data_IF_914968901650
#
_entry.id   IF_914968901650
#
_cell.length_a   1.000
_cell.length_b   1.000
_cell.length_c   1.000
_cell.angle_alpha   90.00
_cell.angle_beta   90.00
_cell.angle_gamma   90.00
#
_symmetry.space_group_name_H-M   'P 1'
#
loop_
_entity.id
_entity.type
_entity.pdbx_description
1 polymer ?
#
# COMPACT_ATOMS: atom_id res chain seq x y z
N UNK A 1 -2.09 17.12 -18.31
CA UNK A 1 -1.53 17.20 -17.20
C UNK A 1 -1.72 18.15 -16.23
N UNK A 2 -2.38 17.99 -14.78
CA UNK A 2 -2.13 19.89 -14.47
C UNK A 2 -0.61 19.79 -14.01
N UNK A 3 -0.05 20.96 -14.37
CA UNK A 3 1.12 21.16 -14.31
C UNK A 3 0.92 22.42 -12.66
N UNK A 4 1.52 21.31 -11.83
CA UNK A 4 1.55 22.13 -10.80
C UNK A 4 2.97 22.77 -10.21
N UNK A 5 2.58 23.78 -8.79
CA UNK A 5 4.17 24.87 -8.94
C UNK A 5 5.16 24.01 -8.60
N UNK A 6 4.52 23.24 -7.04
CA UNK A 6 5.63 22.32 -6.45
C UNK A 6 6.06 21.25 -6.48
N UNK A 7 6.96 21.25 -6.78
CA UNK A 7 8.37 19.83 -7.40
C UNK A 7 7.93 18.53 -6.93
N UNK A 8 7.22 18.80 -5.52
CA UNK A 8 6.58 17.06 -4.85
C UNK A 8 5.36 16.66 -5.72
N UNK A 9 4.24 17.66 -5.98
CA UNK A 9 3.33 17.33 -6.50
C UNK A 9 3.31 17.36 -8.05
N UNK A 10 4.22 18.11 -9.21
CA UNK A 10 4.58 17.47 -10.01
C UNK A 10 5.57 15.85 -10.50
N UNK A 11 6.38 16.07 -9.28
CA UNK A 11 6.85 14.24 -9.72
C UNK A 11 5.68 13.68 -9.58
N UNK A 12 4.93 13.24 -8.18
CA UNK A 12 4.28 12.45 -8.18
C UNK A 12 2.69 12.18 -9.11
N UNK A 13 2.47 13.69 -9.51
CA UNK A 13 1.52 13.50 -10.61
C UNK A 13 1.82 12.88 -12.10
N UNK A 14 3.42 13.50 -12.59
CA UNK A 14 4.11 12.75 -13.63
C UNK A 14 4.12 11.18 -14.07
N UNK A 15 4.40 10.63 -12.52
CA UNK A 15 4.62 9.67 -12.30
C UNK A 15 3.34 8.44 -11.75
N UNK A 16 1.86 9.47 -11.96
CA UNK A 16 0.71 8.59 -11.72
C UNK A 16 0.12 8.28 -10.61
N UNK A 17 0.80 8.78 -9.44
CA UNK A 17 0.58 8.82 -7.99
C UNK A 17 -1.03 9.88 -7.95
N UNK A 18 -1.35 10.15 -8.47
CA UNK A 18 -2.52 10.82 -8.03
C UNK A 18 -3.60 10.75 -8.90
N UNK A 19 -4.90 9.89 -7.97
CA UNK A 19 -6.43 10.10 -8.94
C UNK A 19 -6.66 11.69 -8.15
N UNK A 20 -6.87 11.53 -6.63
CA UNK A 20 -7.53 12.58 -6.24
C UNK A 20 -6.80 13.49 -5.19
N UNK A 21 -7.09 15.04 -5.22
CA UNK A 21 -6.92 15.68 -4.17
C UNK A 21 -8.18 16.80 -3.87
N UNK A 22 -8.37 16.92 -2.31
CA UNK A 22 -9.38 17.70 -2.03
C UNK A 22 -9.68 19.07 -2.01
N UNK A 23 -8.40 19.54 -2.29
CA UNK A 23 -8.11 20.99 -2.90
C UNK A 23 -6.44 20.91 -3.46
N UNK A 24 -6.47 21.01 -5.23
CA UNK A 24 -5.49 21.08 -5.68
C UNK A 24 -4.65 22.40 -5.24
N UNK A 25 -5.39 23.37 -5.73
CA UNK A 25 -4.40 24.65 -5.46
C UNK A 25 -3.91 25.09 -4.53
N UNK A 26 -4.61 25.16 -3.17
CA UNK A 26 -4.36 25.52 -1.73
C UNK A 26 -3.04 24.73 -1.29
N UNK A 27 -3.29 23.53 -1.63
CA UNK A 27 -1.93 22.22 -1.57
C UNK A 27 -1.08 22.44 -2.18
N UNK A 28 -0.96 22.59 -3.58
CA UNK A 28 -0.07 23.13 -3.83
C UNK A 28 0.55 24.49 -3.68
N UNK A 29 0.03 25.29 -3.50
CA UNK A 29 0.61 26.55 -2.59
C UNK A 29 1.50 25.76 -1.94
N UNK A 30 0.66 25.16 -0.56
CA UNK A 30 1.14 25.49 0.77
C UNK A 30 2.52 24.56 0.29
N UNK A 31 2.63 23.22 -0.44
CA UNK A 31 3.66 22.52 -0.42
C UNK A 31 4.90 22.98 -1.56
N UNK A 32 4.48 24.39 -2.38
CA UNK A 32 5.49 25.25 -2.84
C UNK A 32 6.22 26.16 -1.42
N UNK A 33 5.70 26.40 -0.74
CA UNK A 33 6.20 27.22 0.21
C UNK A 33 6.57 27.10 1.66
N UNK A 34 5.75 25.55 2.31
CA UNK A 34 6.33 25.31 3.18
C UNK A 34 6.85 23.86 3.19
N UNK A 35 6.87 23.23 4.24
CA UNK A 35 7.40 22.08 4.67
C UNK A 35 6.47 21.38 5.24
N UNK A 36 5.30 20.55 4.24
CA UNK A 36 4.61 19.60 5.17
C UNK A 36 4.54 18.56 5.82
N UNK A 37 3.85 18.50 6.79
CA UNK A 37 3.59 16.69 7.39
C UNK A 37 1.89 16.49 7.16
N UNK A 38 2.53 14.98 6.99
CA UNK A 38 1.27 14.13 6.00
C UNK A 38 2.09 13.08 6.14
N UNK A 39 0.60 12.27 6.15
CA UNK A 39 0.75 10.60 6.93
C UNK A 39 0.01 9.37 5.86
N UNK A 40 0.11 8.30 6.08
CA UNK A 40 -0.52 7.33 5.64
C UNK A 40 -1.06 6.32 6.99
N UNK A 41 -2.16 5.94 6.89
CA UNK A 41 -2.18 4.71 8.02
C UNK A 41 -2.10 3.33 7.43
N UNK A 42 -1.78 2.37 8.01
CA UNK A 42 -1.92 0.97 7.55
C UNK A 42 -1.76 0.23 9.16
N UNK A 43 -3.25 -0.63 8.94
CA UNK A 43 -3.69 -1.63 9.70
C UNK A 43 -2.76 -2.63 10.04
N UNK A 44 -2.67 -3.88 11.27
CA UNK A 44 -1.38 -4.54 11.64
C UNK A 44 -1.99 -5.86 11.09
N UNK A 45 -2.82 -5.98 9.97
CA UNK A 45 -3.43 -7.15 9.87
C UNK A 45 -2.42 -8.50 9.51
N UNK A 46 -1.36 -8.40 9.38
CA UNK A 46 -0.04 -9.23 8.90
C UNK A 46 1.14 -8.67 9.65
N UNK A 47 1.87 -9.95 9.87
CA UNK A 47 3.37 -9.10 10.59
C UNK A 47 4.18 -9.25 9.33
N UNK A 48 3.64 -8.28 7.90
CA UNK A 48 4.18 -7.93 6.66
C UNK A 48 3.58 -7.33 5.83
N UNK A 49 4.00 -6.59 5.18
CA UNK A 49 3.11 -5.80 3.91
C UNK A 49 3.40 -6.83 2.46
N UNK A 50 2.51 -6.62 2.02
CA UNK A 50 2.73 -6.84 0.77
C UNK A 50 2.49 -5.83 -0.08
N UNK A 51 2.87 -6.01 -1.74
CA UNK A 51 2.73 -5.43 -2.82
C UNK A 51 1.49 -4.00 -2.82
N UNK A 52 0.35 -4.53 -2.72
CA UNK A 52 -0.55 -3.50 -2.58
C UNK A 52 -0.43 -2.33 -1.48
N UNK A 53 0.43 -2.59 -0.46
CA UNK A 53 1.03 -1.71 0.16
C UNK A 53 2.51 -0.56 -0.20
N UNK A 54 3.03 -1.09 -1.36
CA UNK A 54 4.23 -0.97 -1.95
C UNK A 54 4.46 0.47 -2.40
N UNK A 55 3.13 0.90 -3.26
CA UNK A 55 2.48 1.79 -3.78
C UNK A 55 2.63 3.28 -2.33
N UNK A 56 2.12 2.74 -1.64
CA UNK A 56 1.76 3.95 0.04
C UNK A 56 3.00 3.99 0.45
N UNK A 57 3.96 2.82 0.86
CA UNK A 57 5.57 3.23 1.27
C UNK A 57 6.19 3.73 0.08
N UNK A 58 6.13 4.00 -1.17
CA UNK A 58 6.85 5.01 -1.84
C UNK A 58 6.22 6.41 -1.81
N UNK A 59 5.00 6.53 -2.06
CA UNK A 59 4.78 7.92 -1.75
C UNK A 59 5.00 8.70 -0.53
N UNK A 60 5.17 8.16 0.41
CA UNK A 60 5.54 8.43 1.73
C UNK A 60 7.36 8.36 1.87
N UNK A 61 7.98 7.80 0.53
CA UNK A 61 9.66 8.02 0.51
C UNK A 61 9.55 9.10 -0.84
N UNK A 62 8.62 9.50 -1.81
CA UNK A 62 8.93 10.52 -2.46
C UNK A 62 8.86 11.45 -1.39
N UNK A 63 7.59 12.04 -0.63
CA UNK A 63 7.31 12.76 0.47
C UNK A 63 8.55 13.16 1.15
N UNK A 64 9.00 12.03 1.45
CA UNK A 64 10.72 12.19 2.62
C UNK A 64 11.60 12.86 1.24
N UNK A 65 12.09 12.28 0.41
CA UNK A 65 13.05 12.38 -0.91
C UNK A 65 12.78 14.27 -1.13
N UNK A 66 11.63 14.65 -1.09
CA UNK A 66 11.55 15.97 -0.94
C UNK A 66 11.37 16.77 0.00
N UNK A 67 11.84 16.62 1.09
CA UNK A 67 12.02 16.78 1.94
C UNK A 67 11.39 17.69 3.26
N UNK A 68 9.86 17.00 3.07
CA UNK A 68 8.43 17.38 3.86
C UNK A 68 8.29 16.15 4.90
N UNK A 69 8.01 15.98 6.00
CA UNK A 69 8.14 15.21 7.41
C UNK A 69 6.68 14.36 7.30
N UNK A 70 7.04 12.70 6.54
CA UNK A 70 6.13 11.56 6.69
C UNK A 70 5.98 11.07 7.87
N UNK A 71 4.46 10.81 8.01
CA UNK A 71 4.22 10.20 9.54
C UNK A 71 3.92 8.59 9.01
N UNK A 72 4.61 7.48 9.47
CA UNK A 72 3.61 6.52 9.37
C UNK A 72 2.30 6.33 10.73
N UNK A 73 1.50 5.88 10.27
CA UNK A 73 0.57 5.67 11.45
C UNK A 73 0.08 4.36 11.18
N UNK A 74 0.51 3.59 12.49
CA UNK A 74 0.02 2.19 12.79
C UNK A 74 -0.87 2.18 13.31
N UNK A 75 -1.96 1.02 12.72
CA UNK A 75 -3.21 1.01 12.71
C UNK A 75 -3.06 -0.24 14.29
N UNK A 76 -3.05 0.33 15.31
CA UNK A 76 -2.92 -0.92 16.66
C UNK A 76 -4.19 -1.16 16.77
N UNK A 77 -5.19 0.21 17.51
CA UNK A 77 -6.18 0.06 18.00
C UNK A 77 -6.89 -0.27 16.43
N UNK A 78 -7.19 0.33 15.32
CA UNK A 78 -8.46 0.15 14.28
C UNK A 78 -8.11 -1.17 13.77
N UNK A 79 -7.25 -1.99 13.98
CA UNK A 79 -6.87 -2.89 13.73
C UNK A 79 -7.82 -4.33 14.18
N UNK A 80 -8.10 -4.09 15.21
CA UNK A 80 -8.65 -4.87 15.97
C UNK A 80 -10.84 -4.29 16.05
N UNK A 81 -10.80 -3.49 14.69
CA UNK A 81 -11.97 -3.35 14.20
C UNK A 81 -12.03 -3.63 13.05
N UNK A 82 -11.10 -3.40 12.08
CA UNK A 82 -10.72 -3.88 10.94
C UNK A 82 -11.66 -2.58 9.94
N UNK A 83 -10.91 -2.21 8.44
CA UNK A 83 -11.30 -1.29 7.89
C UNK A 83 -12.56 -2.28 7.04
N UNK A 84 -13.38 -2.10 6.44
CA UNK A 84 -15.03 -2.17 6.19
C UNK A 84 -14.16 -2.01 4.36
N UNK A 85 -13.71 -0.97 3.46
CA UNK A 85 -13.17 -0.72 2.61
C UNK A 85 -12.55 -1.86 1.67
N UNK A 86 -13.65 -2.02 -0.09
CA UNK A 86 -12.91 -3.00 -0.22
C UNK A 86 -12.85 -4.62 0.01
N UNK A 87 -14.19 -4.91 1.08
CA UNK A 87 -13.93 -6.25 1.79
C UNK A 87 -15.35 -6.77 1.72
N UNK A 88 -15.85 -8.04 0.61
CA UNK A 88 -17.37 -8.61 0.82
C UNK A 88 -17.19 -9.34 1.85
N UNK A 89 -16.02 -9.48 2.96
CA UNK A 89 -16.16 -10.37 4.38
C UNK A 89 -15.79 -9.69 5.31
N UNK A 90 -16.39 -9.83 6.51
CA UNK A 90 -16.14 -9.71 8.06
C UNK A 90 -14.70 -10.07 7.86
N UNK A 91 -13.99 -8.60 8.82
CA UNK A 91 -12.48 -9.86 9.16
C UNK A 91 -12.54 -10.06 10.37
N UNK A 92 -11.62 -11.10 10.47
CA UNK A 92 -11.31 -12.38 11.62
C UNK A 92 -10.64 -11.15 12.30
N UNK A 93 -11.57 -11.16 13.70
CA UNK A 93 -10.97 -10.45 14.55
C UNK A 93 -9.91 -11.28 15.10
N UNK A 94 -8.50 -10.43 15.26
CA UNK A 94 -7.27 -10.61 15.66
C UNK A 94 -7.15 -10.44 17.54
N UNK A 95 -5.94 -11.28 18.22
CA UNK A 95 -5.94 -11.52 19.33
C UNK A 95 -5.13 -9.99 19.63
N UNK A 96 -5.12 -9.48 20.73
CA UNK A 96 -3.86 -8.38 21.30
C UNK A 96 -2.07 -8.84 20.52
N UNK A 97 -2.30 -10.45 21.38
CA UNK A 97 -1.07 -10.65 20.69
C UNK A 97 -0.55 -11.01 19.44
N UNK A 98 -1.43 -10.99 18.69
CA UNK A 98 -1.20 -11.54 17.04
C UNK A 98 -0.77 -9.65 16.78
N UNK A 99 -1.78 -8.32 17.28
CA UNK A 99 -1.47 -6.99 16.72
C UNK A 99 0.06 -7.08 16.90
N UNK A 100 -0.08 -7.34 17.93
CA UNK A 100 1.61 -6.66 18.74
C UNK A 100 2.70 -7.16 17.89
N UNK A 101 2.35 -8.15 17.71
CA UNK A 101 3.90 -9.17 16.63
C UNK A 101 3.45 -8.83 15.33
N UNK A 102 2.24 -8.74 14.80
CA UNK A 102 2.08 -7.92 13.45
C UNK A 102 2.25 -6.28 12.97
N UNK A 103 2.48 -5.63 14.74
CA UNK A 103 3.03 -4.17 14.69
C UNK A 103 4.80 -4.24 14.51
N UNK A 104 5.93 -5.25 15.13
CA UNK A 104 6.82 -5.32 15.00
C UNK A 104 7.43 -6.08 13.27
N UNK A 105 6.40 -6.88 12.96
CA UNK A 105 6.75 -7.04 11.73
C UNK A 105 6.58 -5.81 10.34
N UNK A 106 5.95 -5.18 10.62
CA UNK A 106 5.29 -4.33 9.59
C UNK A 106 6.39 -3.11 10.17
N UNK A 107 6.60 -2.58 10.90
CA UNK A 107 7.86 -1.62 11.39
C UNK A 107 9.30 -1.95 10.72
N UNK A 108 9.93 -3.10 10.52
CA UNK A 108 10.77 -3.55 9.51
C UNK A 108 10.87 -3.51 8.18
N UNK A 109 9.25 -3.61 7.86
CA UNK A 109 9.31 -2.89 6.07
C UNK A 109 9.86 -1.70 6.10
N UNK A 110 8.93 -0.43 6.86
CA UNK A 110 9.13 0.31 6.92
C UNK A 110 11.27 0.96 6.80
N UNK A 111 11.41 0.24 7.67
CA UNK A 111 13.32 0.48 7.50
C UNK A 111 13.53 -0.14 6.54
N UNK A 112 13.25 -0.55 5.46
CA UNK A 112 13.94 -1.19 4.30
C UNK A 112 13.98 0.07 3.36
N UNK A 113 12.64 0.96 3.66
CA UNK A 113 12.51 2.25 2.58
C UNK A 113 12.70 3.36 2.69
N UNK A 114 12.38 3.96 3.95
CA UNK A 114 12.40 5.28 4.30
C UNK A 114 13.60 5.11 6.04
N UNK A 115 14.10 7.00 5.76
CA UNK A 115 15.05 7.03 6.72
C UNK A 115 14.33 7.28 7.79
N UNK A 116 14.70 6.37 9.25
CA UNK A 116 13.73 6.27 10.28
C UNK A 116 13.94 7.49 10.80
N UNK A 117 15.26 8.11 10.68
CA UNK A 117 15.54 9.56 11.39
C UNK A 117 14.55 10.77 11.07
N UNK A 118 14.03 10.88 10.03
CA UNK A 118 13.54 11.21 9.20
C UNK A 118 11.79 11.57 9.41
N UNK A 119 11.08 10.24 10.17
CA UNK A 119 10.22 10.51 9.91
C UNK A 119 9.43 9.96 11.31
N UNK A 120 8.34 9.72 11.72
CA UNK A 120 7.63 9.74 12.90
C UNK A 120 6.62 8.24 12.39
N UNK A 121 7.37 7.03 13.48
CA UNK A 121 6.07 5.68 13.25
C UNK A 121 5.12 5.63 14.75
N UNK A 122 3.92 5.98 14.09
CA UNK A 122 3.00 6.79 15.36
C UNK A 122 1.72 5.34 15.19
N UNK A 123 1.65 5.36 16.61
CA UNK A 123 0.86 4.11 17.06
C UNK A 123 -0.42 4.24 17.26
N UNK A 124 -2.25 4.43 16.67
CA UNK A 124 -3.02 5.19 17.06
C UNK A 124 -3.81 4.38 18.36
N UNK A 125 -3.16 3.52 18.75
CA UNK A 125 -3.39 2.58 20.22
C UNK A 125 -2.83 3.91 21.27
N UNK A 126 -2.68 4.50 21.19
CA UNK A 126 -1.75 5.80 22.38
C UNK A 126 -2.95 6.51 22.65
N UNK A 127 -4.32 6.72 21.54
CA UNK A 127 -5.31 7.37 22.31
C UNK A 127 -6.38 6.91 22.01
N UNK A 128 -7.01 5.66 20.83
CA UNK A 128 -7.76 4.97 21.20
C UNK A 128 -8.28 4.05 22.21
N UNK A 129 -7.46 3.70 22.30
CA UNK A 129 -7.48 2.80 23.93
C UNK A 129 -7.83 3.85 25.21
N UNK A 130 -7.39 4.96 24.97
CA UNK A 130 -7.88 6.11 26.30
C UNK A 130 -9.13 6.60 26.04
N UNK A 131 -9.76 6.79 25.26
CA UNK A 131 -11.06 6.73 25.05
C UNK A 131 -11.94 6.30 25.67
N UNK A 132 -13.14 7.00 26.69
CA UNK A 132 -14.29 7.07 27.30
C UNK A 132 -15.29 6.66 25.86
N UNK A 133 -15.92 5.42 26.26
CA UNK A 133 -16.77 5.45 25.05
C UNK A 133 -18.18 6.28 24.98
N UNK A 134 -18.81 6.71 26.00
CA UNK A 134 -19.70 8.00 26.08
C UNK A 134 -19.17 9.33 25.70
N UNK A 135 -18.14 9.59 25.97
CA UNK A 135 -17.46 10.67 25.66
C UNK A 135 -17.43 11.15 24.58
N UNK A 136 -16.54 9.82 23.89
CA UNK A 136 -16.59 9.78 22.40
C UNK A 136 -17.76 10.19 21.40
N UNK A 137 -18.63 9.10 21.89
CA UNK A 137 -19.95 9.46 20.97
C UNK A 137 -20.36 10.45 21.38
N UNK A 138 -20.66 11.28 22.45
CA UNK A 138 -20.86 13.19 23.03
C UNK A 138 -19.59 13.93 22.11
N UNK A 139 -18.82 13.96 22.34
CA UNK A 139 -17.64 14.52 21.42
C UNK A 139 -17.56 15.03 20.05
N UNK A 140 -17.47 13.58 19.39
CA UNK A 140 -16.94 13.27 18.67
C UNK A 140 -18.08 12.55 17.26
N UNK A 141 -18.79 11.42 17.93
CA UNK A 141 -19.62 11.01 17.15
C UNK A 141 -20.74 12.05 16.73
N UNK A 142 -21.33 12.87 17.74
CA UNK A 142 -22.04 14.02 17.44
C UNK A 142 -22.12 15.22 16.41
N UNK A 143 -21.01 15.16 15.24
CA UNK A 143 -20.04 15.42 14.59
C UNK A 143 -20.55 14.89 13.29
N UNK A 144 -20.67 13.73 13.13
CA UNK A 144 -20.84 12.24 12.01
C UNK A 144 -22.43 12.35 11.62
N UNK A 145 -22.69 12.82 10.63
CA UNK A 145 -24.05 12.42 9.99
C UNK A 145 -24.46 11.04 9.54
N UNK A 146 -25.23 9.83 9.93
CA UNK A 146 -25.20 8.42 9.48
C UNK A 146 -25.41 8.32 8.43
N UNK A 147 -26.36 9.42 7.80
CA UNK A 147 -27.11 9.33 6.64
C UNK A 147 -25.76 10.31 5.45
N UNK A 148 -24.51 10.41 5.33
CA UNK A 148 -23.58 10.57 5.07
C UNK A 148 -22.62 9.69 4.76
N UNK A 149 -22.16 9.09 6.33
CA UNK A 149 -21.95 7.91 6.20
C UNK A 149 -22.06 6.61 5.45
N UNK A 150 -23.40 6.44 5.53
CA UNK A 150 -24.08 5.42 4.34
C UNK A 150 -24.12 5.82 2.78
N UNK A 151 -23.68 7.40 2.87
CA UNK A 151 -23.41 7.61 1.01
C UNK A 151 -22.13 7.55 0.72
N UNK A 152 -21.18 7.05 1.79
CA UNK A 152 -19.69 6.63 0.76
C UNK A 152 -19.65 5.42 0.13
N UNK A 153 -18.70 5.08 -0.96
CA UNK A 153 -19.19 3.89 -2.14
C UNK A 153 -18.65 2.44 -1.15
N UNK A 154 -17.48 2.88 -0.16
CA UNK A 154 -17.34 1.38 0.48
C UNK A 154 -18.62 0.95 1.49
N UNK A 155 -18.90 1.79 2.15
CA UNK A 155 -20.49 1.02 2.51
C UNK A 155 -21.59 0.74 1.87
N UNK A 156 -21.75 1.74 0.64
CA UNK A 156 -23.18 2.06 -0.33
C UNK A 156 -23.05 0.75 -0.87
N UNK A 157 -21.67 0.47 -1.43
CA UNK A 157 -21.43 -0.30 -2.14
C UNK A 157 -21.85 -1.99 -1.62
N UNK A 158 -21.57 -2.32 -0.29
CA UNK A 158 -21.95 -3.22 0.70
C UNK A 158 -23.11 -3.24 0.81
N UNK A 159 -24.04 -2.44 0.98
CA UNK A 159 -24.95 -2.19 1.21
C UNK A 159 -26.21 -2.64 0.17
N UNK A 160 -26.01 -2.23 -0.83
CA UNK A 160 -26.52 -2.70 -2.08
C UNK A 160 -25.95 -4.08 -3.34
N UNK A 161 -24.70 -4.60 -2.77
CA UNK A 161 -24.59 -5.95 -2.45
C UNK A 161 -25.60 -6.60 -1.65
N UNK A 162 -26.27 -6.14 -0.49
CA UNK A 162 -26.97 -7.23 0.32
C UNK A 162 -25.98 -7.73 1.25
N UNK A 163 -24.61 -7.20 1.28
CA UNK A 163 -23.55 -8.17 2.39
C UNK A 163 -23.60 -7.32 4.12
N UNK A 164 -23.38 -8.14 4.77
CA UNK A 164 -23.64 -7.45 6.07
C UNK A 164 -22.55 -6.45 6.46
N UNK A 165 -22.78 -5.64 6.92
CA UNK A 165 -21.79 -4.28 7.68
C UNK A 165 -22.05 -4.28 8.86
N UNK A 166 -21.12 -4.54 9.66
CA UNK A 166 -21.34 -4.84 11.06
C UNK A 166 -21.29 -3.68 11.80
N UNK A 167 -22.01 -3.41 12.84
CA UNK A 167 -21.84 -1.30 13.63
C UNK A 167 -20.70 -1.42 14.03
N UNK A 168 -19.26 -2.32 13.73
CA UNK A 168 -18.31 -2.42 14.60
C UNK A 168 -17.44 -2.03 13.44
N UNK A 169 -17.33 -2.63 12.10
CA UNK A 169 -16.86 -1.72 10.69
C UNK A 169 -17.39 -0.54 10.58
N UNK A 170 -18.73 -0.16 10.76
CA UNK A 170 -19.01 1.54 10.47
C UNK A 170 -18.48 2.29 11.48
N UNK A 171 -18.58 1.47 12.22
CA UNK A 171 -17.66 3.12 13.42
C UNK A 171 -16.11 3.21 13.12
N UNK A 172 -15.19 2.17 11.84
CA UNK A 172 -14.15 2.59 11.71
C UNK A 172 -13.71 3.62 10.80
N UNK A 173 -14.93 4.65 9.68
CA UNK A 173 -14.51 5.69 9.51
C UNK A 173 -14.64 6.82 10.82
N UNK A 174 -15.20 6.61 11.75
CA UNK A 174 -15.35 7.77 13.19
C UNK A 174 -13.14 7.70 13.19
N UNK A 175 -13.26 6.10 13.42
CA UNK A 175 -11.78 6.51 14.36
C UNK A 175 -10.80 6.72 12.97
N UNK A 176 -10.77 6.39 11.91
CA UNK A 176 -9.82 7.26 11.37
C UNK A 176 -10.00 8.34 11.40
N UNK A 177 -11.17 9.12 11.18
CA UNK A 177 -11.40 10.51 10.99
C UNK A 177 -10.61 11.07 12.31
N UNK A 178 -10.80 10.50 13.60
CA UNK A 178 -10.51 10.72 14.92
C UNK A 178 -8.89 10.14 14.88
N UNK A 179 -7.92 9.77 14.27
CA UNK A 179 -6.60 9.78 14.17
C UNK A 179 -6.24 10.90 13.32
N UNK A 180 -7.03 11.22 12.46
CA UNK A 180 -6.15 12.76 11.33
C UNK A 180 -6.74 13.82 12.38
N UNK A 181 -7.71 14.04 13.15
CA UNK A 181 -7.90 15.24 13.96
C UNK A 181 -6.38 15.37 15.19
N UNK A 182 -6.18 14.55 15.81
CA UNK A 182 -5.23 13.91 16.61
C UNK A 182 -4.16 14.03 15.88
N UNK A 183 -3.60 13.53 15.11
CA UNK A 183 -2.64 13.71 14.10
C UNK A 183 -1.81 15.23 13.93
N UNK A 184 -2.83 15.74 13.41
CA UNK A 184 -2.92 17.49 12.97
C UNK A 184 -2.90 18.40 14.18
N UNK A 185 -2.95 17.54 15.79
CA UNK A 185 -3.25 18.49 17.21
C UNK A 185 -1.84 18.36 17.64
N UNK A 186 -1.44 17.21 17.57
CA UNK A 186 -0.16 16.43 18.06
C UNK A 186 1.31 17.27 17.33
N UNK A 187 1.15 17.01 15.67
CA UNK A 187 2.19 16.84 15.28
C UNK A 187 2.00 17.73 13.91
N UNK A 188 0.99 18.60 13.98
CA UNK A 188 0.63 19.78 12.63
C UNK A 188 0.48 18.92 11.36
N UNK A 189 -0.06 17.94 11.34
CA UNK A 189 0.11 16.99 10.24
C UNK A 189 -1.17 17.41 9.43
N UNK A 190 -1.13 18.13 8.20
CA UNK A 190 -2.51 18.51 7.28
C UNK A 190 -2.79 17.98 6.72
N UNK A 191 -1.71 17.24 6.15
CA UNK A 191 -2.64 15.87 4.61
C UNK A 191 -2.42 14.52 5.16
N UNK A 192 -3.70 13.80 4.90
CA UNK A 192 -3.76 12.37 5.01
C UNK A 192 -3.75 12.13 3.43
N UNK A 193 -2.77 10.74 3.22
CA UNK A 193 -2.68 10.17 1.76
C UNK A 193 -3.56 8.98 1.87
N UNK A 194 -3.74 7.78 0.95
CA UNK A 194 -4.24 6.78 0.93
C UNK A 194 -4.52 6.55 -0.20
N UNK A 195 -4.99 5.17 -0.99
CA UNK A 195 -5.51 4.44 -2.08
C UNK A 195 -7.08 5.18 -1.78
N UNK A 196 -7.39 5.28 -3.27
CA UNK A 196 -8.45 5.55 -3.46
C UNK A 196 -10.01 5.42 -3.04
N UNK A 197 -10.06 4.43 -2.54
CA UNK A 197 -10.62 3.23 -1.50
C UNK A 197 -10.95 4.09 0.10
N UNK A 198 -9.99 4.95 0.08
CA UNK A 198 -9.52 5.75 1.29
C UNK A 198 -10.65 6.87 1.22
N UNK A 199 -10.89 7.43 0.63
CA UNK A 199 -11.31 8.96 0.22
C UNK A 199 -12.89 9.02 1.21
N UNK A 200 -13.47 8.16 1.07
CA UNK A 200 -14.87 8.41 2.47
C UNK A 200 -13.75 8.54 3.82
N UNK A 201 -12.94 7.80 4.28
CA UNK A 201 -12.37 8.46 5.51
C UNK A 201 -11.59 9.21 5.82
N UNK A 202 -11.22 9.62 4.64
CA UNK A 202 -10.28 11.20 4.65
C UNK A 202 -11.10 11.89 4.63
N UNK A 203 -11.98 12.11 3.90
CA UNK A 203 -13.04 13.44 4.09
C UNK A 203 -13.88 13.57 5.58
N UNK A 204 -14.36 12.37 6.04
CA UNK A 204 -13.89 12.11 7.57
C UNK A 204 -13.38 12.40 8.56
N UNK A 205 -12.39 12.55 8.25
CA UNK A 205 -11.52 13.54 9.38
C UNK A 205 -11.02 14.95 8.86
N UNK A 206 -10.95 14.91 7.89
CA UNK A 206 -11.01 16.62 6.94
C UNK A 206 -12.18 17.33 7.63
N UNK A 207 -13.14 16.90 7.64
CA UNK A 207 -14.79 17.59 8.48
C UNK A 207 -14.65 17.53 9.54
N UNK A 208 -14.29 16.68 10.43
CA UNK A 208 -13.82 16.62 11.75
C UNK A 208 -13.32 17.33 12.37
N UNK A 209 -11.84 17.48 11.52
CA UNK A 209 -11.18 18.51 11.97
C UNK A 209 -11.55 20.06 11.95
N UNK A 210 -12.36 20.17 10.89
CA UNK A 210 -12.62 21.87 10.60
C UNK A 210 -14.21 22.10 11.81
N UNK A 211 -14.90 21.09 11.80
CA UNK A 211 -15.93 21.17 13.31
C UNK A 211 -15.42 21.47 14.56
N UNK A 212 -14.32 20.46 14.51
CA UNK A 212 -13.88 20.46 16.05
C UNK A 212 -12.91 21.89 16.62
N UNK A 213 -12.03 22.28 15.37
CA UNK A 213 -10.99 22.97 15.73
C UNK A 213 -10.73 23.89 14.49
N UNK A 214 -11.69 24.53 13.30
CA UNK A 214 -11.81 25.05 12.52
C UNK A 214 -10.67 24.97 11.49
N UNK A 215 -10.09 23.55 11.72
CA UNK A 215 -8.57 23.59 10.82
C UNK A 215 -9.19 23.25 9.61
N UNK A 216 -7.92 23.41 8.44
CA UNK A 216 -7.77 23.07 7.22
C UNK A 216 -7.23 21.96 6.49
N UNK A 217 -7.99 20.95 6.34
CA UNK A 217 -6.76 19.65 6.03
C UNK A 217 -6.94 18.78 5.21
N UNK A 218 -5.73 18.52 4.17
CA UNK A 218 -6.03 18.22 3.00
C UNK A 218 -6.18 16.41 2.94
N UNK A 219 -6.60 15.77 1.51
CA UNK A 219 -6.48 14.42 1.35
C UNK A 219 -5.80 14.56 -0.22
N UNK A 220 -5.23 13.43 -0.07
CA UNK A 220 -4.64 12.86 -1.08
C UNK A 220 -5.05 11.76 -1.93
N UNK A 221 -5.23 11.00 -2.67
CA UNK A 221 -5.60 9.34 -2.80
C UNK A 221 -4.78 9.15 -4.39
N UNK A 222 -4.13 7.74 -4.18
CA UNK A 222 -3.40 7.43 -5.15
C UNK A 222 -4.23 6.67 -5.93
N UNK A 223 -4.36 6.06 -7.25
CA UNK A 223 -4.95 4.95 -8.00
C UNK A 223 -4.89 3.64 -7.51
N UNK A 224 -5.96 2.74 -7.28
CA UNK A 224 -5.74 1.60 -6.66
C UNK A 224 -4.41 0.80 -7.55
N UNK A 225 -4.11 -0.39 -6.83
CA UNK A 225 -2.86 -1.38 -8.11
C UNK A 225 -3.73 -2.49 -8.51
N UNK A 226 -4.32 -1.87 -10.03
CA UNK A 226 -4.69 -3.12 -10.80
C UNK A 226 -3.66 -3.23 -12.21
N UNK A 227 -4.02 -4.44 -12.67
CA UNK A 227 -3.77 -4.80 -14.33
C UNK A 227 -5.07 -4.14 -14.68
N UNK A 228 -3.72 -3.86 -16.67
CA UNK A 228 -5.28 -2.95 -17.38
C UNK A 228 -6.31 -3.71 -17.13
N UNK A 229 -6.58 -4.60 -17.56
CA UNK A 229 -7.36 -5.49 -17.49
C UNK A 229 -8.87 -5.63 -16.26
N UNK A 230 -7.90 -4.69 -14.74
CA UNK A 230 -8.82 -4.27 -13.79
C UNK A 230 -9.00 -5.59 -12.83
N UNK A 231 -7.82 -6.56 -12.62
CA UNK A 231 -7.63 -7.64 -11.64
C UNK A 231 -6.37 -6.42 -10.51
N UNK A 232 -6.64 -6.73 -9.30
CA UNK A 232 -6.18 -6.20 -8.18
C UNK A 232 -5.15 -7.12 -8.25
N UNK A 233 -3.52 -6.20 -8.38
CA UNK A 233 -2.27 -7.24 -7.91
C UNK A 233 -1.75 -6.79 -6.58
N UNK A 234 -1.24 -8.16 -6.57
CA UNK A 234 -0.75 -8.48 -4.83
C UNK A 234 -1.48 -9.32 -4.46
N UNK A 235 -2.37 -10.20 -4.81
CA UNK A 235 -2.72 -11.43 -4.39
C UNK A 235 -2.91 -12.65 -5.47
N UNK A 236 -2.91 -13.96 -5.41
CA UNK A 236 -2.83 -14.96 -6.31
C UNK A 236 -3.88 -15.52 -5.71
N UNK A 237 -3.84 -17.02 -6.55
CA UNK A 237 -4.24 -18.36 -6.22
C UNK A 237 -3.88 -18.29 -4.15
N UNK A 238 -2.18 -18.24 -4.57
CA UNK A 238 -1.80 -19.05 -3.24
C UNK A 238 -1.45 -17.90 -2.09
N UNK A 239 -2.06 -17.00 -2.10
CA UNK A 239 -1.95 -16.26 -1.11
C UNK A 239 -1.55 -14.16 -1.42
N UNK A 240 -1.13 -13.64 -0.50
CA UNK A 240 -0.92 -12.21 -1.02
C UNK A 240 0.83 -12.29 -1.33
N UNK A 241 1.23 -11.62 -2.06
CA UNK A 241 2.88 -11.59 -2.24
C UNK A 241 3.25 -10.02 -1.46
N UNK A 242 4.42 -10.93 -0.37
CA UNK A 242 4.86 -10.24 0.77
C UNK A 242 5.71 -9.25 0.27
N UNK A 243 6.37 -8.16 0.75
CA UNK A 243 7.52 -7.31 0.61
C UNK A 243 8.85 -7.62 1.78
N UNK A 244 8.28 -8.80 2.43
CA UNK A 244 9.46 -9.35 3.65
C UNK A 244 9.90 -11.11 3.16
N UNK A 245 11.37 -11.29 3.14
CA UNK A 245 11.21 -12.48 2.97
C UNK A 245 11.75 -12.61 4.40
N UNK A 246 10.89 -13.66 5.18
CA UNK A 246 11.72 -14.42 6.31
C UNK A 246 11.92 -15.58 6.69
N UNK A 247 11.07 -16.87 5.92
CA UNK A 247 11.36 -18.04 5.61
C UNK A 247 10.66 -18.47 4.59
N UNK A 248 11.41 -19.70 4.15
CA UNK A 248 10.32 -20.48 3.67
C UNK A 248 9.08 -21.12 4.02
N UNK A 249 9.01 -21.99 5.56
CA UNK A 249 7.74 -21.62 6.44
C UNK A 249 6.75 -20.97 6.59
N UNK A 250 7.31 -19.60 6.41
CA UNK A 250 6.64 -18.46 6.46
C UNK A 250 5.23 -18.25 6.03
N UNK A 251 3.90 -18.21 6.62
CA UNK A 251 2.82 -17.98 5.33
C UNK A 251 2.77 -16.69 4.98
N UNK A 252 3.73 -15.18 5.81
CA UNK A 252 3.12 -13.76 5.05
C UNK A 252 5.01 -13.78 4.58
N UNK A 253 5.72 -14.84 4.07
CA UNK A 253 6.70 -14.29 3.54
C UNK A 253 6.49 -14.71 1.82
N UNK A 254 7.62 -14.17 1.06
CA UNK A 254 7.77 -14.08 -0.30
C UNK A 254 9.12 -14.34 -0.56
N UNK A 255 9.94 -15.03 -1.56
CA UNK A 255 10.79 -15.67 -1.48
C UNK A 255 11.28 -14.69 -2.83
N UNK A 256 12.33 -14.01 -2.90
CA UNK A 256 12.85 -13.21 -3.91
C UNK A 256 12.32 -13.16 -5.16
N UNK A 257 12.56 -14.72 -5.55
CA UNK A 257 12.54 -15.22 -6.89
C UNK A 257 11.36 -15.42 -7.38
N UNK A 258 10.31 -15.95 -6.56
CA UNK A 258 8.64 -16.17 -6.28
C UNK A 258 8.34 -14.13 -6.53
N UNK A 259 8.95 -13.92 -6.10
CA UNK A 259 8.76 -12.26 -5.90
C UNK A 259 8.97 -11.64 -7.69
N UNK A 260 10.03 -11.93 -7.83
CA UNK A 260 10.25 -11.35 -9.21
C UNK A 260 9.45 -12.00 -10.22
N UNK A 261 9.64 -13.61 -9.90
CA UNK A 261 8.75 -14.27 -10.96
C UNK A 261 6.86 -13.62 -11.25
N UNK A 262 6.34 -13.16 -10.08
CA UNK A 262 5.02 -12.50 -9.76
C UNK A 262 5.53 -11.08 -10.51
N UNK A 263 6.24 -10.19 -10.93
CA UNK A 263 6.21 -8.95 -11.08
C UNK A 263 6.18 -9.37 -12.85
N UNK A 264 7.11 -10.37 -13.41
CA UNK A 264 7.34 -10.89 -14.53
C UNK A 264 6.22 -11.21 -15.41
N UNK A 265 5.38 -12.27 -14.68
CA UNK A 265 4.84 -12.85 -15.43
C UNK A 265 3.10 -12.66 -15.04
N UNK A 266 3.18 -12.00 -14.33
CA UNK A 266 1.31 -11.60 -13.81
C UNK A 266 1.52 -9.67 -14.33
N UNK A 267 2.39 -9.10 -14.57
CA UNK A 267 2.34 -7.99 -15.56
C UNK A 267 2.21 -8.05 -16.98
N UNK A 268 1.12 -7.11 -17.21
CA UNK A 268 0.71 -7.47 -18.49
C UNK A 268 1.64 -6.49 -19.29
N UNK A 269 1.39 -6.16 -21.03
CA UNK A 269 2.80 -5.88 -21.91
C UNK A 269 1.69 -4.09 -21.47
N UNK A 270 0.90 -3.73 -21.13
CA UNK A 270 0.12 -2.09 -21.27
C UNK A 270 0.61 -1.54 -19.71
N UNK A 271 0.45 -2.95 -18.86
CA UNK A 271 0.88 -1.95 -17.46
C UNK A 271 2.58 -1.79 -17.20
N UNK A 272 3.69 -1.96 -18.21
CA UNK A 272 4.89 -1.96 -17.84
C UNK A 272 5.69 -0.74 -17.61
N UNK A 273 5.07 0.41 -18.60
CA UNK A 273 4.82 1.65 -18.34
C UNK A 273 4.54 2.18 -17.15
N UNK A 274 3.41 1.91 -17.10
CA UNK A 274 3.03 2.74 -15.78
C UNK A 274 3.52 2.00 -14.24
N UNK A 275 3.94 0.64 -14.31
CA UNK A 275 4.74 -0.29 -13.16
C UNK A 275 5.97 0.61 -13.08
N UNK A 276 6.73 0.85 -14.15
CA UNK A 276 8.14 1.53 -13.67
C UNK A 276 8.02 2.87 -13.27
N UNK A 277 7.08 3.87 -14.32
CA UNK A 277 6.85 5.15 -13.46
C UNK A 277 6.33 4.91 -12.05
N UNK A 278 5.94 4.03 -11.32
CA UNK A 278 5.21 3.91 -9.89
C UNK A 278 6.14 3.47 -8.90
N UNK A 279 6.83 2.36 -9.44
CA UNK A 279 7.81 1.97 -8.78
C UNK A 279 9.49 1.61 -8.79
N UNK A 280 9.80 2.83 -9.75
CA UNK A 280 11.36 3.16 -10.17
C UNK A 280 11.51 5.01 -10.02
N UNK A 281 12.86 4.84 -9.93
CA UNK A 281 13.60 6.05 -9.87
C UNK A 281 13.77 6.36 -11.52
N UNK A 282 13.14 5.26 -12.54
CA UNK A 282 14.15 5.61 -13.95
C UNK A 282 14.10 6.92 -14.37
N UNK A 283 14.48 7.77 -15.07
CA UNK A 283 13.88 8.97 -15.88
C UNK A 283 12.89 8.58 -17.04
N UNK A 284 11.88 9.49 -16.82
CA UNK A 284 10.29 9.34 -17.56
C UNK A 284 10.50 9.20 -19.00
N UNK A 285 11.71 9.77 -20.04
CA UNK A 285 11.97 9.64 -20.79
C UNK A 285 12.77 7.98 -21.45
N UNK A 286 13.07 7.48 -20.63
CA UNK A 286 13.53 5.60 -20.82
C UNK A 286 12.28 5.08 -20.54
N UNK A 287 11.52 5.48 -19.69
CA UNK A 287 10.64 4.77 -19.25
C UNK A 287 9.48 4.81 -21.04
N UNK A 288 9.10 6.50 -21.30
CA UNK A 288 8.42 6.08 -22.47
C UNK A 288 8.90 5.66 -23.85
N UNK A 289 10.20 5.41 -23.62
CA UNK A 289 10.86 4.49 -24.83
C UNK A 289 10.75 2.84 -24.64
N UNK A 290 10.24 2.52 -23.47
CA UNK A 290 10.10 1.02 -23.41
C UNK A 290 8.67 0.72 -23.81
N UNK A 291 7.87 1.83 -23.45
CA UNK A 291 6.23 2.17 -23.57
C UNK A 291 5.86 1.72 -25.13
N UNK A 292 7.07 1.92 -26.04
CA UNK A 292 7.26 1.47 -27.14
C UNK A 292 6.83 0.73 -27.98
N UNK A 293 7.90 -0.08 -27.17
CA UNK A 293 8.15 -1.51 -27.39
C UNK A 293 7.16 -2.53 -27.54
N UNK A 294 7.05 -3.77 -28.54
CA UNK A 294 5.70 -4.42 -29.07
C UNK A 294 6.31 -5.74 -28.70
N UNK A 295 5.86 -6.69 -28.94
CA UNK A 295 5.84 -8.31 -28.93
C UNK A 295 7.25 -8.58 -28.37
N UNK A 296 7.82 -9.41 -29.19
CA UNK A 296 9.21 -10.50 -27.71
C UNK A 296 10.11 -9.48 -27.25
N UNK A 297 10.17 -7.78 -27.89
CA UNK A 297 10.77 -6.49 -27.04
C UNK A 297 10.15 -6.01 -25.83
N UNK A 298 8.96 -5.76 -25.44
CA UNK A 298 8.46 -5.81 -24.33
C UNK A 298 8.38 -6.85 -23.04
N UNK A 299 8.57 -8.18 -23.79
CA UNK A 299 9.36 -8.95 -22.21
C UNK A 299 10.33 -8.91 -21.40
N UNK A 300 11.43 -7.87 -22.51
CA UNK A 300 12.70 -7.17 -21.88
C UNK A 300 12.30 -6.28 -21.27
N UNK A 301 11.22 -5.29 -21.10
CA UNK A 301 10.41 -4.53 -20.21
C UNK A 301 9.93 -5.29 -19.07
N UNK A 302 9.32 -5.90 -19.35
CA UNK A 302 8.52 -7.13 -17.91
C UNK A 302 9.73 -7.09 -17.24
N UNK A 303 10.82 -7.93 -17.62
CA UNK A 303 12.16 -8.67 -17.08
C UNK A 303 13.19 -7.11 -16.37
N UNK A 304 13.15 -6.12 -17.22
CA UNK A 304 13.66 -5.26 -16.74
C UNK A 304 12.70 -4.85 -15.15
N UNK A 305 11.63 -4.31 -15.32
CA UNK A 305 10.26 -4.01 -14.57
C UNK A 305 10.55 -5.07 -13.16
N UNK A 306 10.95 -6.25 -13.42
CA UNK A 306 10.40 -7.07 -12.74
C UNK A 306 11.99 -7.27 -11.39
N UNK A 307 13.39 -6.96 -12.36
CA UNK A 307 14.43 -6.54 -11.51
C UNK A 307 14.70 -5.59 -10.97
N UNK A 308 14.35 -4.46 -11.48
CA UNK A 308 14.01 -2.89 -10.76
C UNK A 308 13.49 -3.21 -9.38
N UNK A 309 11.85 -4.05 -9.46
CA UNK A 309 11.37 -3.54 -8.08
C UNK A 309 11.78 -5.02 -6.95
N UNK A 310 12.16 -6.10 -7.40
CA UNK A 310 12.70 -6.75 -6.43
C UNK A 310 13.95 -6.70 -6.29
N UNK A 311 15.22 -5.59 -6.95
CA UNK A 311 16.10 -4.93 -6.17
C UNK A 311 15.42 -4.08 -5.40
N UNK A 312 14.96 -3.48 -5.50
CA UNK A 312 14.11 -2.02 -4.23
C UNK A 312 13.60 -2.74 -3.38
N UNK A 313 13.03 -3.96 -3.48
CA UNK A 313 12.41 -4.59 -2.43
C UNK A 313 13.79 -5.52 -1.71
N UNK A 314 14.22 -6.41 -2.03
CA UNK A 314 14.97 -7.45 -1.66
C UNK A 314 16.73 -7.45 -1.49
N UNK A 315 17.42 -5.92 -2.08
CA UNK A 315 18.00 -6.05 -2.42
C UNK A 315 18.88 -6.25 -3.73
N UNK A 316 20.00 -5.73 -4.17
CA UNK A 316 20.60 -6.17 -5.64
C UNK A 316 21.62 -7.16 -5.01
N UNK A 317 21.95 -7.76 -3.86
CA UNK A 317 22.90 -8.74 -3.25
C UNK A 317 21.73 -9.99 -3.33
N UNK A 318 20.81 -9.92 -3.13
CA UNK A 318 20.08 -11.20 -2.84
C UNK A 318 19.83 -12.49 -3.22
N UNK A 319 19.63 -13.62 -2.86
CA UNK A 319 20.08 -14.82 -3.83
C UNK A 319 18.75 -15.23 -5.21
N UNK A 320 17.94 -14.10 -5.32
CA UNK A 320 17.09 -14.49 -6.34
C UNK A 320 17.78 -14.64 -7.73
N UNK A 321 18.98 -14.11 -8.47
CA UNK A 321 19.70 -14.11 -9.16
C UNK A 321 20.15 -15.55 -9.68
N UNK A 322 20.80 -16.39 -9.00
CA UNK A 322 21.73 -17.61 -8.39
C UNK A 322 20.22 -19.11 -8.52
N UNK A 323 20.35 -19.63 -9.62
CA UNK A 323 20.07 -20.88 -9.56
C UNK A 323 18.31 -20.65 -10.27
N UNK A 324 17.81 -21.03 -11.14
CA UNK A 324 16.60 -22.03 -11.65
C UNK A 324 16.28 -22.83 -10.59
N UNK A 325 15.15 -22.41 -9.51
CA UNK A 325 14.38 -23.32 -9.16
C UNK A 325 13.59 -24.36 -9.95
N UNK A 326 13.88 -25.02 -9.98
CA UNK A 326 13.79 -26.75 -10.73
C UNK A 326 11.72 -27.23 -9.90
N UNK A 327 10.82 -26.44 -9.89
CA UNK A 327 9.87 -26.66 -9.36
C UNK A 327 9.57 -28.02 -9.99
N UNK A 328 9.92 -29.23 -9.98
CA UNK A 328 9.40 -30.65 -10.30
C UNK A 328 7.76 -30.83 -10.00
N UNK A 329 6.36 -30.77 -10.41
CA UNK A 329 4.99 -31.24 -10.74
C UNK A 329 5.08 -32.53 -9.75
N UNK A 330 4.83 -32.73 -8.66
CA UNK A 330 4.14 -33.95 -8.00
C UNK A 330 3.92 -35.21 -9.28
N UNK A 331 3.23 -35.32 -9.85
CA UNK A 331 2.79 -36.14 -10.84
C UNK A 331 4.20 -36.19 -12.22
N UNK A 332 5.29 -35.70 -11.72
CA UNK A 332 6.76 -36.53 -12.07
C UNK A 332 7.37 -37.58 -11.72
N UNK A 333 7.25 -37.01 -10.43
CA UNK A 333 8.25 -37.99 -9.39
C UNK A 333 7.50 -39.25 -9.40
N UNK A 334 5.86 -39.33 -9.42
CA UNK A 334 4.99 -40.13 -9.42
C UNK A 334 5.15 -41.34 -10.93
N UNK A 335 5.85 -40.72 -12.01
CA UNK A 335 6.08 -41.52 -13.13
C UNK A 335 7.50 -42.24 -12.84
N UNK A 336 8.10 -42.54 -11.69
CA UNK A 336 9.42 -43.05 -11.81
C UNK A 336 10.35 -42.55 -12.63
N UNK A 337 10.29 -41.42 -13.08
CA UNK A 337 11.76 -40.61 -13.13
C UNK A 337 12.59 -40.64 -12.37
N UNK A 338 13.96 -40.69 -12.53
CA UNK A 338 14.97 -40.38 -11.78
C UNK A 338 15.30 -38.90 -11.93
N UNK A 339 15.73 -38.50 -10.79
CA UNK A 339 16.16 -36.62 -10.10
C UNK A 339 17.32 -36.57 -12.04
N UNK A 340 18.14 -37.25 -12.14
CA UNK A 340 18.99 -37.02 -13.37
C UNK A 340 17.91 -37.14 -14.84
N UNK A 341 17.05 -37.44 -15.10
CA UNK A 341 16.57 -37.68 -15.83
C UNK A 341 15.56 -36.46 -15.97
N UNK A 342 15.05 -35.89 -15.26
CA UNK A 342 14.21 -34.91 -15.14
C UNK A 342 15.29 -33.47 -15.30
N UNK A 343 16.41 -33.94 -14.87
CA UNK A 343 17.44 -32.19 -14.93
C UNK A 343 18.13 -32.48 -16.43
N UNK A 344 17.90 -33.80 -17.06
CA UNK A 344 18.11 -33.44 -18.32
C UNK A 344 17.38 -33.35 -19.27
N UNK A 345 16.12 -33.15 -19.27
CA UNK A 345 14.92 -33.08 -20.03
C UNK A 345 14.76 -31.49 -19.75
N UNK A 346 15.27 -30.84 -19.19
CA UNK A 346 14.79 -29.23 -18.82
C UNK A 346 15.93 -28.51 -19.29
N UNK A 347 16.48 -28.72 -20.81
CA UNK A 347 17.71 -27.58 -20.63
C UNK A 347 18.94 -26.73 -19.96
N UNK A 348 19.15 -27.61 -18.56
CA UNK A 348 20.08 -27.18 -17.50
C UNK A 348 21.15 -26.65 -18.00
N UNK A 349 21.51 -26.88 -19.17
CA UNK A 349 23.05 -26.42 -19.00
C UNK A 349 24.28 -27.04 -18.43
N UNK A 350 24.08 -28.09 -17.27
CA UNK A 350 24.96 -28.86 -16.63
C UNK A 350 25.63 -29.70 -17.93
N UNK A 351 27.04 -29.14 -17.91
CA UNK A 351 27.86 -30.68 -18.55
C UNK A 351 27.89 -31.53 -17.87
N UNK A 352 28.74 -32.76 -18.65
CA UNK A 352 28.77 -33.59 -17.60
C UNK A 352 29.36 -33.52 -17.16
#
# INVERSE_FOLDING_TARGET
MNNYKSDFLNHINERGFIYQISDSDKLDKLFSEEKITAYIGFDCTAPNLHIGSLMQILLLKKLQDFGHTPIVLIGGATSKIGDPSLKDKSRKILSYEDINNNVKGIKKVFEKFLDINKIKIIDNSKWLEELNYIDFLREIGSHFSVNRMLSFDSVKQRLEREQNLSFLEFNYMILQGYDFYKLNTDYNCILQMGGSDQWGNIICGIDLSRRLAGKELFGLTTPLLTTSSGQKMGKTEEGAIWLNFISEKDNHSTHPRDFWNYWRDKTESDDVGKFLRLFTDMPLSEIYEIEKLKNEDIEKGKELLATKITELVHGKDSDWKSKKRIVFKKKEFEKGYGLLSLLSHNDLGLAK
#
